data_IF_044443058195
#
_entry.id   IF_044443058195
#
_cell.length_a   1.000
_cell.length_b   1.000
_cell.length_c   1.000
_cell.angle_alpha   90.00
_cell.angle_beta   90.00
_cell.angle_gamma   90.00
#
_symmetry.space_group_name_H-M   'P 1'
#
loop_
_entity.id
_entity.type
_entity.pdbx_description
1 polymer ?
#
# COMPACT_ATOMS: atom_id res chain seq x y z
N UNK A 1 44.05 -0.06 34.73
CA UNK A 1 44.72 1.08 33.72
C UNK A 1 43.91 0.28 32.30
N UNK A 2 43.01 1.04 31.68
CA UNK A 2 42.38 2.55 31.51
C UNK A 2 42.31 1.80 29.47
N UNK A 3 41.59 2.64 28.72
CA UNK A 3 41.86 2.97 27.18
C UNK A 3 42.15 2.61 26.65
N UNK A 4 41.63 2.40 25.32
CA UNK A 4 41.04 3.61 24.20
C UNK A 4 40.52 3.17 22.66
N UNK A 5 38.96 3.05 22.73
CA UNK A 5 38.58 3.45 21.32
C UNK A 5 39.60 3.11 20.07
N UNK A 6 38.08 2.80 18.93
CA UNK A 6 38.18 3.49 17.66
C UNK A 6 39.26 3.56 16.98
N UNK A 7 39.29 3.37 15.55
CA UNK A 7 38.77 3.22 14.04
C UNK A 7 39.76 2.17 13.24
N UNK A 8 39.04 1.88 11.64
CA UNK A 8 39.43 1.72 10.79
C UNK A 8 38.04 2.04 10.09
N UNK A 9 38.42 3.08 9.19
CA UNK A 9 37.88 3.28 8.09
C UNK A 9 38.73 2.29 6.67
N UNK A 10 38.06 1.68 6.24
CA UNK A 10 38.69 1.17 4.90
C UNK A 10 37.74 2.03 3.41
N UNK A 11 38.26 2.90 3.87
CA UNK A 11 38.67 3.71 2.55
C UNK A 11 39.25 2.90 1.31
N UNK A 12 38.48 2.67 0.07
CA UNK A 12 39.56 1.83 -1.10
C UNK A 12 39.85 3.08 -1.95
N UNK A 13 40.82 3.04 -2.04
CA UNK A 13 41.68 4.33 -3.06
C UNK A 13 41.46 3.25 -4.68
N UNK A 14 40.74 3.60 -5.25
CA UNK A 14 41.26 3.52 -6.98
C UNK A 14 41.84 4.62 -7.46
N UNK A 15 43.09 4.16 -7.67
CA UNK A 15 44.04 5.04 -8.28
C UNK A 15 44.55 4.60 -9.91
N UNK A 16 43.26 6.14 -10.88
CA UNK A 16 43.83 5.65 -12.11
C UNK A 16 43.78 5.11 -13.19
N UNK A 17 42.96 4.95 -13.69
CA UNK A 17 42.95 4.83 -15.57
C UNK A 17 41.65 5.99 -15.09
N UNK A 18 42.09 7.54 -15.58
CA UNK A 18 40.89 8.51 -16.31
C UNK A 18 40.86 8.40 -17.61
N UNK A 19 39.63 7.68 -17.55
CA UNK A 19 38.74 8.48 -19.13
C UNK A 19 38.23 9.18 -18.65
N UNK A 20 38.28 11.04 -18.68
CA UNK A 20 37.76 11.69 -18.70
C UNK A 20 36.44 11.56 -19.97
N UNK A 21 35.13 11.53 -19.73
CA UNK A 21 34.39 11.40 -19.92
C UNK A 21 33.99 13.36 -20.35
N UNK A 22 34.91 13.67 -21.49
CA UNK A 22 34.44 15.45 -21.49
C UNK A 22 33.33 14.87 -21.81
N UNK A 23 32.62 15.53 -21.33
CA UNK A 23 31.10 16.30 -22.00
C UNK A 23 30.94 17.00 -22.81
N UNK A 24 31.30 16.36 -24.33
CA UNK A 24 31.38 17.18 -25.75
C UNK A 24 29.37 16.44 -25.90
N UNK A 25 28.22 17.28 -25.79
CA UNK A 25 27.35 17.18 -26.56
C UNK A 25 26.80 15.68 -26.51
N UNK A 26 26.59 15.23 -25.94
CA UNK A 26 25.69 13.73 -25.45
C UNK A 26 24.46 13.66 -25.04
N UNK A 27 23.62 13.48 -26.33
CA UNK A 27 22.24 13.13 -26.56
C UNK A 27 21.09 13.12 -25.09
N UNK A 28 20.26 13.73 -24.87
CA UNK A 28 19.53 13.94 -23.97
C UNK A 28 19.23 12.35 -22.54
N UNK A 29 19.47 11.29 -23.84
CA UNK A 29 19.16 10.32 -23.11
C UNK A 29 19.93 9.33 -22.23
N UNK A 30 21.56 9.98 -22.49
CA UNK A 30 22.48 9.52 -21.81
C UNK A 30 22.36 10.47 -20.37
N UNK A 31 22.00 11.33 -20.44
CA UNK A 31 21.88 11.93 -19.10
C UNK A 31 20.48 11.83 -18.29
N UNK A 32 19.66 11.18 -18.86
CA UNK A 32 18.48 10.69 -18.04
C UNK A 32 18.52 9.11 -17.49
N UNK A 33 19.83 8.52 -18.21
CA UNK A 33 19.93 6.78 -18.27
C UNK A 33 20.99 7.48 -16.54
N UNK A 34 21.63 8.43 -16.47
CA UNK A 34 22.89 8.65 -15.46
C UNK A 34 21.73 9.21 -14.23
N UNK A 35 20.53 10.07 -14.32
CA UNK A 35 19.66 10.42 -13.47
C UNK A 35 18.71 9.30 -12.96
N UNK A 36 18.43 8.08 -13.14
CA UNK A 36 17.79 6.99 -12.63
C UNK A 36 18.99 6.14 -12.20
N UNK A 37 19.87 6.09 -12.52
CA UNK A 37 21.19 5.45 -11.81
C UNK A 37 21.22 5.77 -10.46
N UNK A 38 21.50 7.40 -10.49
CA UNK A 38 22.16 7.81 -9.30
C UNK A 38 20.75 8.16 -8.05
N UNK A 39 19.58 7.70 -8.72
CA UNK A 39 18.11 7.68 -7.73
C UNK A 39 18.11 6.50 -7.38
N UNK A 40 18.30 5.09 -7.82
CA UNK A 40 18.81 3.97 -7.60
C UNK A 40 19.91 3.54 -6.05
N UNK A 41 20.95 4.45 -7.01
CA UNK A 41 22.03 3.90 -5.81
C UNK A 41 21.77 5.01 -4.39
N UNK A 42 20.90 6.34 -4.94
CA UNK A 42 20.32 6.98 -3.56
C UNK A 42 19.39 6.04 -2.39
N UNK A 43 18.64 5.29 -3.05
CA UNK A 43 17.33 4.96 -2.47
C UNK A 43 17.89 3.40 -1.81
N UNK A 44 18.74 3.05 -2.33
CA UNK A 44 19.70 1.70 -1.59
C UNK A 44 20.43 2.30 -0.71
N UNK A 45 21.10 3.48 -0.68
CA UNK A 45 21.76 3.94 0.23
C UNK A 45 20.94 4.47 1.80
N UNK A 46 20.11 4.71 1.52
CA UNK A 46 18.73 4.55 2.54
C UNK A 46 18.34 3.37 3.11
N UNK A 47 18.16 2.46 2.43
CA UNK A 47 17.87 0.89 2.88
C UNK A 47 18.74 0.36 3.69
N UNK A 48 20.32 0.78 2.94
CA UNK A 48 21.36 -0.13 3.92
C UNK A 48 21.99 0.93 4.85
N UNK A 49 21.66 1.85 5.62
CA UNK A 49 22.35 2.85 6.01
C UNK A 49 23.91 3.63 5.30
N UNK A 50 24.03 3.90 4.34
CA UNK A 50 25.48 3.69 3.58
C UNK A 50 25.16 5.51 2.91
N UNK A 51 26.20 6.24 3.79
CA UNK A 51 26.39 7.70 3.50
C UNK A 51 27.11 7.87 2.33
N UNK A 52 26.39 8.28 1.08
CA UNK A 52 26.92 9.19 -0.14
C UNK A 52 27.93 10.18 -0.22
N UNK A 53 29.01 9.75 -0.25
CA UNK A 53 29.71 11.06 -0.49
C UNK A 53 30.27 11.38 -2.53
N UNK A 54 29.27 12.88 -2.60
CA UNK A 54 29.26 13.08 -3.56
C UNK A 54 30.76 14.09 -3.88
N UNK A 55 31.04 13.96 -5.17
CA UNK A 55 32.08 14.77 -5.84
C UNK A 55 31.55 16.51 -5.84
N UNK A 56 31.81 17.12 -4.97
CA UNK A 56 32.08 18.20 -4.86
C UNK A 56 30.45 18.74 -4.77
N UNK A 57 30.41 20.22 -4.07
CA UNK A 57 28.42 20.97 -3.91
C UNK A 57 28.11 21.04 -4.90
N UNK A 58 28.93 21.55 -6.36
CA UNK A 58 27.84 21.95 -7.38
C UNK A 58 27.13 21.35 -8.22
N UNK A 59 27.96 19.52 -7.93
CA UNK A 59 27.22 18.32 -9.06
C UNK A 59 25.84 17.84 -8.19
N UNK A 60 26.13 18.19 -6.92
CA UNK A 60 24.88 17.90 -6.05
C UNK A 60 23.60 18.53 -6.68
N UNK A 61 23.98 19.78 -6.78
CA UNK A 61 22.89 20.53 -7.08
C UNK A 61 22.27 20.67 -8.69
N UNK A 62 23.50 20.69 -9.18
CA UNK A 62 23.03 20.52 -10.81
C UNK A 62 22.40 18.93 -11.26
N UNK A 63 22.58 17.53 -10.23
CA UNK A 63 22.17 16.74 -10.21
C UNK A 63 20.76 16.16 -9.80
N UNK A 64 20.07 17.08 -8.63
CA UNK A 64 18.90 17.46 -8.05
C UNK A 64 18.39 18.35 -8.83
N UNK A 65 18.81 19.52 -9.79
CA UNK A 65 18.58 20.29 -10.38
C UNK A 65 18.23 19.49 -11.96
N UNK A 66 19.20 18.46 -12.16
CA UNK A 66 18.38 17.45 -13.41
C UNK A 66 17.35 16.53 -13.06
N UNK A 67 17.59 16.00 -11.67
CA UNK A 67 16.58 15.19 -11.73
C UNK A 67 15.18 15.69 -11.19
N UNK A 68 14.83 17.28 -10.83
CA UNK A 68 13.87 18.04 -11.08
C UNK A 68 13.33 18.40 -11.93
N UNK A 69 14.16 19.00 -13.19
CA UNK A 69 14.00 19.00 -15.17
C UNK A 69 13.19 17.55 -15.35
N UNK A 70 14.31 16.21 -15.35
CA UNK A 70 14.14 15.23 -15.82
C UNK A 70 12.81 15.09 -15.54
N UNK A 71 11.81 15.05 -13.98
CA UNK A 71 10.89 14.93 -13.63
C UNK A 71 9.64 15.78 -14.14
N UNK A 72 9.90 16.97 -14.81
CA UNK A 72 9.30 17.65 -15.22
C UNK A 72 8.78 17.46 -16.45
N UNK A 73 9.69 17.03 -17.27
CA UNK A 73 9.74 17.18 -18.59
C UNK A 73 9.08 15.38 -19.05
N UNK A 74 8.39 14.19 -18.11
CA UNK A 74 7.69 13.68 -18.79
C UNK A 74 6.56 13.69 -18.51
N UNK A 75 5.81 14.73 -17.95
CA UNK A 75 4.33 14.64 -18.27
C UNK A 75 3.98 15.20 -19.57
N UNK A 76 4.34 15.90 -20.21
CA UNK A 76 3.65 16.90 -21.49
C UNK A 76 3.94 15.46 -22.83
N UNK A 77 5.08 14.66 -22.56
CA UNK A 77 5.47 14.12 -23.63
C UNK A 77 4.53 12.35 -23.21
N UNK A 78 4.55 11.94 -21.69
CA UNK A 78 4.04 10.89 -21.43
C UNK A 78 2.55 11.04 -21.81
N UNK A 79 2.01 12.04 -21.55
CA UNK A 79 0.51 12.89 -21.84
C UNK A 79 0.07 12.43 -23.26
N UNK A 80 1.52 13.18 -24.05
CA UNK A 80 1.13 12.65 -25.62
C UNK A 80 1.40 11.57 -25.31
N UNK A 81 2.13 10.23 -25.32
CA UNK A 81 2.11 9.73 -25.35
C UNK A 81 0.79 8.76 -25.09
N UNK A 82 0.16 8.45 -24.19
CA UNK A 82 -1.32 8.25 -24.14
C UNK A 82 -2.20 8.39 -24.96
N UNK A 83 -2.45 10.13 -25.03
CA UNK A 83 -3.17 10.24 -25.89
C UNK A 83 -2.77 10.01 -27.65
N UNK A 84 -1.35 9.61 -28.03
CA UNK A 84 -1.37 9.16 -29.48
C UNK A 84 -1.46 7.64 -29.44
N UNK A 85 -1.59 6.98 -28.42
CA UNK A 85 -1.43 5.23 -28.05
C UNK A 85 -3.02 4.73 -27.41
N UNK A 86 -3.92 5.76 -27.73
CA UNK A 86 -5.40 5.98 -27.58
C UNK A 86 -5.55 4.85 -28.66
N UNK A 87 -4.85 5.08 -30.12
CA UNK A 87 -5.71 4.40 -31.33
C UNK A 87 -4.93 2.98 -32.02
N UNK A 88 -4.39 2.92 -30.37
CA UNK A 88 -2.88 1.29 -31.22
C UNK A 88 -2.45 0.46 -30.38
N UNK A 89 -2.90 -1.01 -30.48
CA UNK A 89 -3.17 -1.95 -29.67
C UNK A 89 -1.59 -2.07 -28.58
N UNK A 90 -1.81 -3.02 -27.38
CA UNK A 90 -0.81 -2.45 -26.68
C UNK A 90 0.26 -3.23 -26.41
N UNK A 91 0.75 -4.20 -27.34
CA UNK A 91 1.52 -5.39 -27.56
C UNK A 91 2.35 -5.28 -27.72
N UNK A 92 3.73 -4.30 -28.12
CA UNK A 92 4.61 -4.24 -29.06
C UNK A 92 5.59 -3.50 -28.01
N UNK A 93 6.37 -3.64 -26.89
CA UNK A 93 7.73 -2.68 -26.50
C UNK A 93 8.78 -3.73 -25.95
N UNK A 94 9.83 -3.55 -26.50
CA UNK A 94 10.81 -4.44 -26.43
C UNK A 94 11.84 -3.50 -25.63
N UNK A 95 12.94 -4.04 -24.82
CA UNK A 95 13.97 -3.73 -23.57
C UNK A 95 15.29 -4.46 -24.02
N UNK A 96 16.69 -3.76 -24.44
CA UNK A 96 17.67 -4.91 -24.11
C UNK A 96 18.38 -4.50 -22.84
N UNK A 97 19.07 -5.46 -22.49
CA UNK A 97 19.38 -5.81 -21.32
C UNK A 97 21.15 -5.81 -21.27
N UNK A 98 22.14 -5.36 -21.01
CA UNK A 98 23.57 -4.79 -20.72
C UNK A 98 24.33 -5.60 -19.28
N UNK A 99 25.69 -5.84 -19.15
CA UNK A 99 26.05 -6.61 -18.61
C UNK A 99 26.35 -6.74 -16.79
N UNK A 100 26.76 -7.56 -15.88
CA UNK A 100 26.26 -7.78 -14.61
C UNK A 100 27.82 -8.33 -13.98
N UNK A 101 27.80 -8.03 -13.19
CA UNK A 101 29.22 -8.50 -12.23
C UNK A 101 28.54 -9.72 -11.09
N UNK A 102 29.35 -10.80 -10.86
CA UNK A 102 29.18 -11.94 -10.55
C UNK A 102 28.47 -12.53 -8.82
N UNK A 103 28.42 -12.01 -8.09
CA UNK A 103 28.70 -12.49 -6.86
C UNK A 103 27.04 -12.36 -5.84
N UNK A 104 26.23 -11.44 -6.42
CA UNK A 104 24.64 -11.76 -5.40
C UNK A 104 23.60 -11.65 -6.74
N UNK A 105 23.94 -12.74 -7.15
CA UNK A 105 22.65 -13.11 -8.24
C UNK A 105 21.67 -13.88 -8.42
N UNK A 106 20.01 -13.59 -8.20
CA UNK A 106 19.17 -14.71 -7.53
C UNK A 106 19.21 -15.85 -8.69
N UNK A 107 18.55 -16.97 -8.24
CA UNK A 107 18.67 -18.24 -8.83
C UNK A 107 18.39 -18.22 -10.35
N UNK A 108 16.98 -17.12 -10.77
CA UNK A 108 16.95 -17.36 -11.80
C UNK A 108 17.37 -16.67 -12.72
N UNK A 109 18.17 -15.71 -12.29
CA UNK A 109 18.89 -14.54 -12.91
C UNK A 109 20.77 -15.37 -13.28
N UNK A 110 20.98 -16.67 -12.20
CA UNK A 110 21.80 -17.48 -12.78
C UNK A 110 21.71 -18.37 -13.80
N UNK A 111 20.46 -19.19 -13.89
CA UNK A 111 19.48 -19.75 -14.68
C UNK A 111 19.51 -19.18 -15.98
N UNK A 112 19.27 -18.00 -16.10
CA UNK A 112 19.55 -16.98 -17.71
C UNK A 112 20.99 -16.94 -18.29
N UNK A 113 21.91 -16.95 -16.94
CA UNK A 113 22.95 -17.04 -17.52
C UNK A 113 24.05 -17.75 -17.85
N UNK A 114 23.43 -19.15 -17.28
CA UNK A 114 24.24 -20.78 -17.89
C UNK A 114 23.51 -20.75 -18.80
N UNK A 115 22.50 -20.05 -19.48
CA UNK A 115 22.22 -20.46 -21.13
C UNK A 115 22.58 -19.50 -22.15
N UNK A 116 23.12 -18.36 -21.92
CA UNK A 116 23.54 -17.13 -22.85
C UNK A 116 22.74 -16.96 -23.74
N UNK A 117 21.56 -16.31 -23.06
CA UNK A 117 20.52 -15.65 -23.72
C UNK A 117 21.00 -14.26 -24.64
N UNK A 118 20.80 -15.09 -26.15
CA UNK A 118 21.53 -14.16 -26.31
C UNK A 118 19.84 -12.56 -27.58
N UNK A 119 18.91 -13.02 -26.47
CA UNK A 119 17.45 -12.60 -26.73
C UNK A 119 17.22 -11.51 -25.10
N UNK A 120 16.48 -10.12 -26.19
CA UNK A 120 15.89 -9.16 -24.77
C UNK A 120 15.05 -10.32 -23.72
N UNK A 121 15.52 -10.42 -22.28
CA UNK A 121 14.52 -10.85 -21.23
C UNK A 121 13.79 -9.75 -21.01
N UNK A 122 12.41 -10.87 -21.91
CA UNK A 122 11.06 -10.22 -21.45
C UNK A 122 10.67 -10.31 -20.38
N UNK A 123 10.46 -9.44 -19.68
CA UNK A 123 10.68 -9.12 -18.17
C UNK A 123 8.80 -9.47 -18.38
N UNK A 124 8.39 -10.48 -17.56
CA UNK A 124 6.86 -11.18 -17.47
C UNK A 124 5.75 -9.71 -17.46
N UNK A 125 4.68 -10.07 -18.33
CA UNK A 125 4.21 -9.07 -18.55
C UNK A 125 3.51 -8.11 -17.16
N UNK A 126 3.23 -8.98 -16.22
CA UNK A 126 2.95 -8.55 -14.85
C UNK A 126 4.24 -7.65 -14.47
N UNK A 127 5.21 -7.91 -14.44
CA UNK A 127 6.32 -7.47 -13.73
C UNK A 127 6.90 -6.05 -14.29
N UNK A 128 6.67 -5.88 -16.10
CA UNK A 128 6.33 -4.72 -16.61
C UNK A 128 5.33 -3.82 -16.03
N UNK A 129 4.29 -4.14 -16.03
CA UNK A 129 3.12 -3.38 -15.27
C UNK A 129 2.89 -2.88 -14.25
N UNK A 130 3.35 -3.59 -12.93
CA UNK A 130 4.15 -3.57 -11.75
C UNK A 130 4.69 -2.42 -11.80
N UNK A 131 6.05 -2.25 -12.42
CA UNK A 131 7.22 -0.93 -12.46
C UNK A 131 6.13 0.31 -13.27
N UNK A 132 5.46 0.33 -14.07
CA UNK A 132 4.80 1.21 -14.45
C UNK A 132 3.63 2.12 -13.34
N UNK A 133 3.22 1.24 -12.66
CA UNK A 133 2.09 1.45 -11.55
C UNK A 133 2.69 1.84 -10.43
N UNK A 134 3.84 1.18 -9.97
CA UNK A 134 4.57 1.60 -9.39
C UNK A 134 5.08 3.04 -9.31
N UNK A 135 5.82 3.58 -10.84
CA UNK A 135 6.06 4.75 -10.97
C UNK A 135 5.01 5.74 -11.06
N UNK A 136 3.71 5.44 -11.30
CA UNK A 136 2.57 6.76 -11.63
C UNK A 136 1.98 7.17 -9.94
N UNK A 137 1.99 5.70 -9.19
CA UNK A 137 1.20 6.02 -8.16
C UNK A 137 2.36 6.60 -6.85
N UNK A 138 3.56 6.37 -7.12
CA UNK A 138 4.53 7.33 -6.33
C UNK A 138 4.39 8.74 -6.93
N UNK A 139 4.37 8.99 -7.85
CA UNK A 139 4.28 9.88 -8.56
C UNK A 139 2.85 11.12 -7.58
N UNK A 140 1.37 10.16 -7.57
CA UNK A 140 0.78 10.78 -7.43
C UNK A 140 0.58 10.92 -5.20
N UNK A 141 1.54 10.12 -4.81
CA UNK A 141 1.76 9.89 -3.31
C UNK A 141 2.62 11.34 -3.11
N UNK A 142 3.29 12.29 -3.99
CA UNK A 142 3.65 13.53 -3.64
C UNK A 142 3.16 14.07 -3.60
N UNK A 143 1.38 14.28 -3.48
CA UNK A 143 0.78 15.29 -3.34
C UNK A 143 0.43 14.55 -1.69
N UNK A 144 0.22 15.22 -0.69
CA UNK A 144 0.23 15.64 0.62
C UNK A 144 -1.52 14.91 1.24
N UNK A 145 -2.42 14.81 -0.14
CA UNK A 145 -3.47 14.22 0.43
C UNK A 145 -3.90 13.04 0.15
N UNK A 146 -5.22 12.63 1.01
CA UNK A 146 -5.29 11.14 0.65
C UNK A 146 -5.99 11.23 -0.51
N UNK A 147 -5.19 10.06 -1.10
CA UNK A 147 -6.60 9.50 -2.32
C UNK A 147 -7.37 8.48 -2.10
N UNK A 148 -8.86 8.99 -2.23
CA UNK A 148 -10.10 8.26 -2.18
C UNK A 148 -10.66 8.36 -3.24
N UNK A 149 -11.63 7.29 -3.94
CA UNK A 149 -12.47 7.13 -4.66
C UNK A 149 -14.04 7.04 -4.37
N UNK A 150 -14.80 7.50 -4.82
CA UNK A 150 -16.50 7.92 -4.28
C UNK A 150 -16.86 6.44 -4.71
N UNK A 151 -17.71 5.87 -3.88
CA UNK A 151 -18.19 4.30 -3.80
C UNK A 151 -19.49 5.04 -3.66
N UNK A 152 -20.77 4.59 -4.80
CA UNK A 152 -21.91 4.90 -4.69
C UNK A 152 -22.77 4.30 -4.16
N UNK A 153 -23.77 4.34 -3.05
CA UNK A 153 -24.47 3.99 -2.07
C UNK A 153 -25.22 2.71 -3.38
N UNK A 154 -25.70 1.72 -3.12
CA UNK A 154 -26.49 0.90 -3.65
C UNK A 154 -26.81 -0.55 -3.04
N UNK A 155 -26.98 -1.27 -3.31
CA UNK A 155 -27.18 -2.77 -3.06
C UNK A 155 -26.80 -3.64 -3.84
N UNK A 156 -26.09 -5.08 -2.86
CA UNK A 156 -25.40 -6.23 -3.14
C UNK A 156 -26.01 -7.28 -2.36
N UNK A 157 -25.38 -8.47 -3.25
CA UNK A 157 -25.13 -9.79 -2.10
C UNK A 157 -23.92 -9.82 -1.56
N UNK A 158 -24.12 -9.88 -0.30
CA UNK A 158 -22.96 -9.81 0.55
C UNK A 158 -22.73 -11.79 0.92
N UNK A 159 -21.82 -12.24 1.12
CA UNK A 159 -21.42 -13.49 1.52
C UNK A 159 -21.22 -14.52 0.21
N UNK A 160 -20.59 -15.72 0.61
CA UNK A 160 -20.55 -16.41 0.21
C UNK A 160 -21.24 -17.34 -1.18
N UNK A 161 -21.19 -16.81 -2.40
CA UNK A 161 -21.56 -17.62 -3.54
C UNK A 161 -21.65 -19.44 -3.69
N UNK A 162 -21.26 -19.39 -2.93
CA UNK A 162 -21.17 -20.68 -3.30
C UNK A 162 -21.24 -21.90 -1.74
N UNK A 163 -21.40 -20.81 -0.81
CA UNK A 163 -21.78 -21.51 0.53
C UNK A 163 -23.14 -22.17 0.71
N UNK A 164 -23.31 -23.41 0.78
CA UNK A 164 -24.68 -24.07 1.05
C UNK A 164 -25.05 -23.93 2.51
N UNK A 165 -24.61 -23.36 3.62
CA UNK A 165 -25.70 -23.27 5.07
C UNK A 165 -24.14 -22.94 6.10
N UNK A 166 -22.69 -22.46 5.60
CA UNK A 166 -22.18 -22.16 7.03
C UNK A 166 -22.43 -20.62 7.24
N UNK A 167 -21.67 -19.70 8.15
CA UNK A 167 -21.87 -18.91 8.55
C UNK A 167 -21.55 -17.23 7.50
N UNK A 168 -21.65 -17.96 6.25
CA UNK A 168 -21.55 -16.76 5.26
C UNK A 168 -22.55 -16.90 4.60
N UNK A 169 -23.49 -17.05 4.59
CA UNK A 169 -24.78 -16.92 4.12
C UNK A 169 -24.92 -16.02 3.39
N UNK A 170 -25.33 -15.86 1.61
CA UNK A 170 -25.94 -15.05 0.97
C UNK A 170 -26.78 -13.92 1.08
N UNK A 171 -26.98 -13.05 1.86
CA UNK A 171 -27.83 -11.66 1.79
C UNK A 171 -27.55 -10.70 1.32
N UNK A 172 -28.62 -10.00 1.04
CA UNK A 172 -28.96 -8.50 0.55
C UNK A 172 -28.75 -7.46 1.82
N UNK A 173 -27.51 -6.69 1.25
CA UNK A 173 -27.61 -5.49 2.16
C UNK A 173 -27.30 -4.16 1.14
N UNK A 174 -28.32 -2.94 1.90
CA UNK A 174 -28.04 -2.04 0.90
C UNK A 174 -27.20 -0.85 1.64
N UNK A 175 -25.81 -0.44 1.35
CA UNK A 175 -25.46 0.53 1.46
C UNK A 175 -26.19 1.84 1.55
N UNK A 176 -26.61 3.02 2.45
CA UNK A 176 -27.57 3.58 1.97
C UNK A 176 -26.79 5.17 1.43
N UNK A 177 -25.77 5.59 1.96
CA UNK A 177 -24.80 7.19 1.79
C UNK A 177 -23.80 6.40 1.12
N UNK A 178 -23.48 7.53 -0.06
CA UNK A 178 -22.56 7.76 -0.71
C UNK A 178 -21.04 7.70 0.53
N UNK A 179 -20.12 6.85 0.15
CA UNK A 179 -18.62 7.01 1.00
C UNK A 179 -17.38 6.99 0.54
N UNK A 180 -16.49 8.08 0.38
CA UNK A 180 -15.27 8.20 -0.10
C UNK A 180 -14.24 6.42 0.66
N UNK A 181 -13.63 6.27 0.03
CA UNK A 181 -13.14 4.23 0.25
C UNK A 181 -11.36 5.30 -0.34
N UNK A 182 -10.34 4.52 0.66
CA UNK A 182 -9.15 5.32 0.42
C UNK A 182 -8.63 3.90 -0.78
N UNK A 183 -8.08 4.74 -2.14
CA UNK A 183 -7.49 3.55 -3.10
C UNK A 183 -6.50 2.53 -2.60
N UNK A 184 -5.61 2.72 -1.20
CA UNK A 184 -4.69 1.43 -1.34
C UNK A 184 -5.20 1.41 0.19
N UNK A 185 -4.88 0.42 1.11
CA UNK A 185 -4.37 0.51 2.60
C UNK A 185 -3.50 1.50 2.56
N UNK A 186 -3.47 2.39 3.93
CA UNK A 186 -2.93 3.08 4.47
C UNK A 186 -1.26 3.05 4.37
N UNK A 187 -0.20 3.34 3.69
CA UNK A 187 1.48 3.39 3.50
C UNK A 187 1.98 4.37 4.69
N UNK A 188 2.95 3.89 5.11
CA UNK A 188 3.92 3.93 6.05
C UNK A 188 4.55 5.38 5.76
N UNK A 189 4.94 5.90 4.74
CA UNK A 189 5.02 6.91 4.52
C UNK A 189 3.88 8.38 5.10
N UNK A 190 2.82 8.10 4.68
CA UNK A 190 1.96 8.53 4.28
C UNK A 190 1.16 9.02 6.05
N UNK A 191 0.95 7.66 6.79
CA UNK A 191 0.75 7.41 8.09
C UNK A 191 1.83 8.41 8.75
N UNK A 192 3.04 7.98 8.96
CA UNK A 192 4.21 8.74 9.73
C UNK A 192 4.12 10.72 9.69
N UNK A 193 4.06 11.09 7.62
CA UNK A 193 3.03 12.52 7.51
C UNK A 193 2.08 12.90 8.63
N UNK A 194 0.94 12.28 8.63
CA UNK A 194 -0.29 12.62 9.11
C UNK A 194 -0.09 12.14 10.42
N UNK A 195 0.71 11.81 11.52
CA UNK A 195 0.78 11.55 12.48
C UNK A 195 2.04 12.56 12.97
N UNK A 196 2.82 13.28 12.58
CA UNK A 196 3.38 14.21 12.26
C UNK A 196 2.26 15.72 12.28
N UNK A 197 1.62 16.00 11.55
CA UNK A 197 0.69 16.33 11.19
C UNK A 197 -0.57 16.66 12.25
N UNK A 198 -0.90 15.62 12.93
CA UNK A 198 -1.44 15.56 13.78
C UNK A 198 -1.18 15.89 15.08
N UNK A 199 0.32 16.06 15.45
CA UNK A 199 1.02 16.01 16.84
C UNK A 199 1.24 17.52 16.58
N UNK A 200 1.11 18.09 15.66
CA UNK A 200 1.28 19.57 15.27
C UNK A 200 0.24 20.24 15.96
N UNK A 201 -0.83 19.93 15.71
CA UNK A 201 -2.36 20.74 16.00
C UNK A 201 -2.51 19.89 17.54
N UNK A 202 -2.35 18.81 17.82
CA UNK A 202 -2.41 18.07 19.33
C UNK A 202 -1.54 18.07 19.55
N UNK A 203 -0.72 18.62 20.07
CA UNK A 203 0.70 18.11 20.99
C UNK A 203 0.62 16.98 21.75
N UNK A 204 -0.63 17.10 22.73
CA UNK A 204 -1.23 15.74 23.53
C UNK A 204 -1.36 14.80 22.99
N UNK A 205 -1.44 14.49 21.64
CA UNK A 205 -1.73 13.19 21.09
C UNK A 205 -0.44 12.40 20.95
N UNK A 206 -0.56 10.94 21.43
CA UNK A 206 0.44 9.72 21.59
C UNK A 206 -0.15 8.86 20.48
N UNK A 207 0.60 8.42 19.72
CA UNK A 207 0.99 7.51 18.53
C UNK A 207 2.23 7.32 18.30
N UNK A 208 2.48 6.14 17.66
CA UNK A 208 4.24 5.94 17.22
C UNK A 208 3.97 5.91 15.96
N UNK A 209 4.82 6.47 14.72
CA UNK A 209 4.04 7.07 13.66
C UNK A 209 4.97 5.81 12.76
N UNK A 210 5.81 5.13 13.22
CA UNK A 210 6.52 4.24 12.73
C UNK A 210 6.16 2.52 13.60
N UNK A 211 5.13 1.94 13.48
CA UNK A 211 4.51 0.57 14.11
C UNK A 211 5.19 -0.51 13.19
N UNK A 212 5.17 -0.38 12.31
CA UNK A 212 5.13 -1.53 11.32
C UNK A 212 6.02 -2.38 11.41
N UNK A 213 6.37 -3.67 10.94
CA UNK A 213 7.32 -4.77 11.63
C UNK A 213 8.15 -5.04 10.11
N UNK A 214 7.44 -4.84 8.88
CA UNK A 214 8.13 -4.75 7.55
C UNK A 214 8.36 -3.21 7.13
N UNK A 215 9.80 -2.90 7.30
CA UNK A 215 10.25 -1.14 6.83
C UNK A 215 10.26 -1.02 5.21
N UNK A 216 9.05 -0.08 5.07
CA UNK A 216 9.12 0.61 3.73
C UNK A 216 8.31 1.82 3.62
N UNK A 217 8.61 2.75 3.03
CA UNK A 217 7.98 3.79 2.94
C UNK A 217 6.63 3.67 2.06
N UNK A 218 6.13 2.69 1.06
CA UNK A 218 5.39 2.82 0.45
C UNK A 218 4.21 1.70 0.72
N UNK A 219 5.18 0.65 2.11
CA UNK A 219 4.89 -0.74 2.28
C UNK A 219 3.20 -0.05 3.29
N UNK A 220 2.16 -0.91 2.92
CA UNK A 220 1.00 -1.12 4.15
C UNK A 220 1.80 -0.97 5.15
N UNK A 221 0.84 0.18 6.16
CA UNK A 221 0.92 -0.16 7.54
C UNK A 221 0.79 -0.98 7.99
N UNK A 222 1.52 -1.85 8.78
CA UNK A 222 0.76 -3.13 9.46
C UNK A 222 1.05 -2.58 11.14
N UNK A 223 0.64 -3.52 12.05
CA UNK A 223 1.31 -3.58 13.30
C UNK A 223 0.59 -2.48 13.82
N UNK A 224 -0.59 -2.54 13.72
CA UNK A 224 -1.58 -1.44 14.28
C UNK A 224 -2.68 -2.03 14.87
N UNK A 225 -3.01 -1.69 16.12
CA UNK A 225 -4.22 -2.35 16.79
C UNK A 225 -5.47 -1.51 16.12
N UNK A 226 -6.68 -2.61 16.31
CA UNK A 226 -7.84 -1.99 15.92
C UNK A 226 -8.54 -0.76 16.33
N UNK A 227 -7.82 -0.24 18.05
CA UNK A 227 -8.49 0.46 19.25
C UNK A 227 -7.33 2.01 18.77
N UNK A 228 -6.16 1.49 17.83
CA UNK A 228 -5.27 2.89 17.44
C UNK A 228 -5.39 3.25 16.12
N UNK A 229 -6.05 2.23 15.46
CA UNK A 229 -6.90 3.03 14.22
C UNK A 229 -8.06 3.49 14.47
N UNK A 230 -8.53 3.62 15.31
CA UNK A 230 -9.71 4.27 15.59
C UNK A 230 -9.61 5.72 16.28
N UNK A 231 -8.51 5.88 17.30
CA UNK A 231 -8.14 7.04 17.36
C UNK A 231 -7.11 7.55 16.64
N UNK A 232 -6.56 7.03 15.75
CA UNK A 232 -5.79 7.90 14.42
C UNK A 232 -6.85 8.74 13.14
N UNK A 233 -8.31 7.76 13.46
CA UNK A 233 -9.22 8.67 12.64
C UNK A 233 -10.02 9.90 12.92
N UNK A 234 -10.48 9.41 14.12
CA UNK A 234 -11.04 10.58 14.79
C UNK A 234 -9.91 11.62 15.20
N UNK A 235 -8.69 11.39 15.22
CA UNK A 235 -7.24 12.48 15.12
C UNK A 235 -7.30 13.36 13.50
N UNK A 236 -7.30 12.64 12.91
CA UNK A 236 -7.40 12.84 11.29
C UNK A 236 -8.90 13.69 11.33
N UNK A 237 -9.29 13.14 11.84
CA UNK A 237 -10.81 14.38 11.15
C UNK A 237 -11.10 15.40 12.06
N UNK A 238 -10.46 15.19 13.12
CA UNK A 238 -9.95 16.95 13.59
C UNK A 238 -8.98 17.76 13.19
N UNK A 239 -8.01 16.83 12.67
CA UNK A 239 -6.94 17.68 12.13
C UNK A 239 -7.39 18.22 10.64
N UNK A 240 -8.32 17.40 9.72
CA UNK A 240 -9.15 18.35 8.52
C UNK A 240 -10.68 18.77 8.97
N UNK A 241 -10.75 18.93 10.19
CA UNK A 241 -11.90 20.19 10.59
C UNK A 241 -13.25 19.28 10.54
N UNK A 242 -13.16 17.75 10.57
CA UNK A 242 -14.47 16.60 10.46
C UNK A 242 -14.55 16.31 11.57
N UNK A 243 -16.52 16.22 12.09
CA UNK A 243 -16.88 15.31 12.40
C UNK A 243 -16.17 14.22 13.31
N UNK A 244 -15.60 13.63 14.50
CA UNK A 244 -15.65 12.38 15.07
C UNK A 244 -16.72 11.42 15.02
N UNK A 245 -16.08 10.23 13.95
CA UNK A 245 -17.15 8.82 14.02
C UNK A 245 -16.82 8.58 15.32
N UNK A 246 -16.26 8.32 16.28
CA UNK A 246 -16.21 7.71 17.31
C UNK A 246 -16.32 7.99 18.69
N UNK A 247 -17.12 7.29 19.77
CA UNK A 247 -17.27 8.01 21.04
C UNK A 247 -16.32 7.17 21.53
N UNK A 248 -15.42 6.87 22.29
CA UNK A 248 -14.80 6.32 22.93
C UNK A 248 -15.42 6.08 24.36
N UNK A 249 -16.34 6.50 25.05
CA UNK A 249 -17.22 6.96 26.62
C UNK A 249 -16.06 6.91 27.74
N UNK A 250 -15.11 7.81 27.45
CA UNK A 250 -14.25 7.72 28.37
C UNK A 250 -12.52 6.98 28.07
N UNK A 251 -12.44 5.92 27.27
CA UNK A 251 -11.59 4.99 26.83
C UNK A 251 -10.21 5.22 26.31
N UNK A 252 -9.39 5.04 27.01
CA UNK A 252 -8.36 5.58 26.41
C UNK A 252 -7.51 3.90 26.12
N UNK A 253 -7.99 2.88 26.09
CA UNK A 253 -7.42 1.52 25.62
C UNK A 253 -8.35 0.47 26.40
N UNK A 254 -8.48 -0.25 25.66
CA UNK A 254 -9.86 -2.09 25.71
C UNK A 254 -9.44 -3.04 26.78
N UNK A 255 -9.72 -2.75 27.76
CA UNK A 255 -9.07 -3.61 28.59
C UNK A 255 -10.04 -5.28 28.64
N UNK A 256 -11.43 -5.00 28.66
CA UNK A 256 -12.34 -5.83 28.66
C UNK A 256 -13.48 -6.14 27.87
N UNK A 257 -14.62 -6.75 27.78
CA UNK A 257 -15.92 -6.84 26.84
C UNK A 257 -16.55 -5.89 27.13
N UNK A 258 -16.67 -5.27 28.49
CA UNK A 258 -17.74 -4.79 28.91
C UNK A 258 -17.19 -3.36 28.16
N UNK A 259 -15.81 -3.64 27.59
CA UNK A 259 -15.47 -1.64 26.90
C UNK A 259 -15.87 -1.87 25.99
N UNK A 260 -16.56 -2.07 25.10
CA UNK A 260 -17.40 -2.22 23.61
C UNK A 260 -18.65 -1.87 23.69
N UNK A 261 -18.87 -1.91 24.81
CA UNK A 261 -20.54 -1.97 25.26
C UNK A 261 -20.21 0.07 25.75
N UNK A 262 -19.11 0.89 25.34
CA UNK A 262 -19.13 2.20 25.97
C UNK A 262 -18.93 2.68 24.09
N UNK A 263 -18.45 1.80 23.52
CA UNK A 263 -18.01 2.14 21.65
C UNK A 263 -19.31 3.21 21.00
N UNK A 264 -19.18 4.22 20.53
CA UNK A 264 -20.18 4.39 19.56
C UNK A 264 -19.90 5.00 18.62
N UNK A 265 -20.33 4.22 17.28
CA UNK A 265 -20.06 4.91 15.81
C UNK A 265 -21.07 5.42 14.92
N UNK A 266 -20.69 7.15 15.20
CA UNK A 266 -22.19 7.78 14.10
C UNK A 266 -21.41 7.29 13.11
N UNK A 267 -21.81 6.68 12.24
CA UNK A 267 -21.43 6.28 10.95
C UNK A 267 -21.91 7.18 9.49
N UNK A 268 -22.63 8.33 10.23
CA UNK A 268 -22.99 9.06 9.37
C UNK A 268 -22.11 10.79 9.52
N UNK A 269 -21.47 10.51 10.56
CA UNK A 269 -20.75 12.09 10.49
C UNK A 269 -19.50 11.60 9.52
N UNK A 270 -18.92 12.76 8.48
CA UNK A 270 -18.05 12.98 7.69
C UNK A 270 -16.95 12.56 8.02
N UNK A 271 -16.44 12.87 8.79
CA UNK A 271 -15.02 11.94 9.23
C UNK A 271 -14.48 10.90 9.00
N UNK A 272 -12.97 10.52 8.99
CA UNK A 272 -12.37 9.34 8.91
C UNK A 272 -13.05 8.16 9.52
N UNK A 273 -12.95 6.80 9.42
CA UNK A 273 -13.24 5.38 9.92
C UNK A 273 -12.87 4.35 9.40
N UNK A 274 -12.88 3.37 9.67
CA UNK A 274 -12.85 2.08 9.34
C UNK A 274 -13.93 1.47 8.24
N UNK A 275 -13.70 1.09 7.13
CA UNK A 275 -15.52 0.45 6.71
C UNK A 275 -16.11 -0.62 7.59
N UNK A 276 -17.36 -0.44 7.20
CA UNK A 276 -17.66 -1.43 7.92
C UNK A 276 -17.52 -2.67 7.10
N UNK A 277 -17.53 -3.93 7.64
CA UNK A 277 -17.44 -5.05 6.87
C UNK A 277 -18.34 -5.45 5.15
N UNK A 278 -19.83 -5.03 5.26
CA UNK A 278 -20.58 -4.56 4.24
C UNK A 278 -19.60 -3.73 3.15
N UNK A 279 -19.50 -2.79 3.78
CA UNK A 279 -18.88 -1.51 2.87
C UNK A 279 -17.31 -2.26 2.26
N UNK A 280 -16.82 -2.77 3.22
CA UNK A 280 -15.82 -3.37 2.81
C UNK A 280 -15.68 -4.38 1.77
N UNK A 281 -16.91 -5.25 1.73
CA UNK A 281 -16.91 -6.32 0.66
C UNK A 281 -17.82 -5.81 -0.54
N UNK A 282 -18.86 -4.55 -0.48
CA UNK A 282 -19.13 -4.24 -1.21
C UNK A 282 -18.01 -3.56 -2.22
N UNK A 283 -17.18 -2.93 -1.58
CA UNK A 283 -16.07 -2.08 -2.47
C UNK A 283 -15.29 -2.78 -3.18
N UNK A 284 -15.02 -3.82 -2.51
CA UNK A 284 -14.05 -4.70 -3.17
C UNK A 284 -14.30 -5.66 -4.30
N UNK A 285 -16.42 -6.09 -4.42
CA UNK A 285 -16.90 -6.56 -5.58
C UNK A 285 -16.67 -5.30 -6.30
N UNK A 286 -17.05 -4.18 -6.12
CA UNK A 286 -16.80 -3.23 -7.49
C UNK A 286 -18.14 -4.09 -8.38
N UNK A 287 -18.93 -4.29 -8.01
CA UNK A 287 -20.27 -4.33 -9.19
C UNK A 287 -19.45 -5.81 -9.73
N UNK A 288 -19.05 -6.58 -9.51
CA UNK A 288 -18.66 -7.86 -10.45
C UNK A 288 -18.65 -9.32 -9.23
N UNK A 289 -18.56 -10.20 -9.98
CA UNK A 289 -19.13 -11.50 -9.49
C UNK A 289 -17.56 -12.23 -9.63
N UNK A 290 -16.61 -11.51 -9.38
CA UNK A 290 -15.01 -12.44 -9.30
C UNK A 290 -14.59 -12.87 -7.90
N UNK A 291 -13.71 -13.74 -7.97
CA UNK A 291 -13.32 -14.86 -7.07
C UNK A 291 -12.42 -13.79 -6.22
N UNK A 292 -11.70 -12.92 -6.68
CA UNK A 292 -10.27 -11.81 -6.15
C UNK A 292 -10.93 -10.41 -6.35
N UNK A 293 -10.65 -9.43 -5.41
CA UNK A 293 -10.99 -7.85 -5.94
C UNK A 293 -10.53 -7.51 -7.36
N UNK A 294 -10.98 -7.62 -8.76
CA UNK A 294 -10.60 -7.04 -10.11
C UNK A 294 -10.08 -8.20 -11.03
N UNK A 295 -10.47 -9.28 -10.16
CA UNK A 295 -10.43 -10.71 -11.07
C UNK A 295 -10.30 -12.18 -10.54
N UNK A 296 -10.74 -13.01 -11.44
CA UNK A 296 -10.73 -14.63 -10.81
C UNK A 296 -9.03 -15.18 -11.11
N UNK A 297 -8.06 -14.53 -11.43
CA UNK A 297 -7.25 -15.26 -11.63
C UNK A 297 -6.27 -14.01 -10.23
N UNK A 298 -6.27 -14.68 -9.15
CA UNK A 298 -4.77 -14.20 -8.13
C UNK A 298 -3.56 -13.64 -8.37
N UNK A 299 -2.95 -14.04 -9.44
CA UNK A 299 -1.84 -13.58 -9.67
C UNK A 299 -1.79 -12.23 -10.34
N UNK A 300 -3.07 -11.21 -10.96
CA UNK A 300 -3.30 -10.02 -11.52
C UNK A 300 -3.41 -8.90 -10.66
N UNK A 301 -3.84 -9.37 -9.30
CA UNK A 301 -4.45 -8.98 -8.10
C UNK A 301 -4.09 -8.90 -6.62
N UNK A 302 -3.60 -10.03 -6.19
CA UNK A 302 -3.55 -10.58 -5.11
C UNK A 302 -1.99 -10.86 -4.62
N UNK A 303 -1.29 -10.16 -3.30
CA UNK A 303 -0.12 -10.79 -3.03
C UNK A 303 -0.53 -12.13 -1.79
N UNK A 304 0.13 -13.01 -2.18
CA UNK A 304 0.06 -13.82 -1.66
C UNK A 304 1.24 -14.58 -0.90
N UNK A 305 1.20 -15.69 -0.23
CA UNK A 305 2.37 -16.65 0.37
C UNK A 305 3.00 -16.87 -0.95
N UNK A 306 2.38 -17.43 -1.80
CA UNK A 306 3.49 -17.72 -3.05
C UNK A 306 4.05 -17.16 -3.97
N UNK A 307 3.54 -15.85 -4.60
CA UNK A 307 4.40 -14.77 -5.22
C UNK A 307 4.65 -13.63 -4.07
N UNK A 308 5.04 -13.77 -3.13
CA UNK A 308 5.80 -13.37 -1.84
C UNK A 308 6.67 -13.35 -1.71
N UNK A 309 7.04 -14.73 -1.55
CA UNK A 309 8.16 -15.68 -1.11
C UNK A 309 9.01 -15.82 -2.64
N UNK A 310 8.33 -15.38 -3.77
CA UNK A 310 9.03 -15.28 -4.98
C UNK A 310 10.29 -14.27 -4.68
N UNK A 311 9.69 -13.55 -4.02
CA UNK A 311 10.74 -12.01 -3.83
C UNK A 311 11.67 -12.07 -2.74
N UNK A 312 11.69 -13.00 -2.47
CA UNK A 312 13.04 -13.47 -1.38
C UNK A 312 12.84 -12.59 0.18
N UNK A 313 11.39 -12.69 0.35
CA UNK A 313 10.96 -11.93 1.33
C UNK A 313 9.33 -12.46 1.52
N UNK A 314 9.23 -13.24 2.41
CA UNK A 314 7.87 -13.35 3.42
C UNK A 314 7.22 -12.38 3.77
N UNK A 315 7.01 -11.35 3.18
CA UNK A 315 6.78 -9.82 3.86
C UNK A 315 5.66 -8.90 3.08
N UNK A 316 5.47 -7.97 3.62
CA UNK A 316 4.32 -7.34 2.18
C UNK A 316 5.05 -6.45 1.42
N UNK A 317 4.23 -5.88 0.38
CA UNK A 317 5.26 -5.21 -0.44
C UNK A 317 4.27 -4.08 -0.92
N UNK A 318 4.78 -3.02 -1.71
CA UNK A 318 4.35 -1.39 -1.62
C UNK A 318 3.04 -1.93 -2.24
N UNK A 319 2.48 -0.93 -1.67
CA UNK A 319 0.75 -0.94 -2.35
C UNK A 319 0.52 -0.50 -3.70
N UNK A 320 -0.79 -0.69 -4.42
CA UNK A 320 -1.04 -0.40 -5.53
C UNK A 320 0.34 -1.11 -6.58
N UNK A 321 0.99 -1.77 -6.08
CA UNK A 321 1.82 -3.04 -6.80
C UNK A 321 1.12 -3.64 -8.10
N UNK A 322 -0.12 -4.40 -8.15
CA UNK A 322 -0.86 -5.20 -8.87
C UNK A 322 -2.20 -4.29 -9.61
N UNK A 323 -2.81 -4.64 -10.08
CA UNK A 323 -4.15 -4.25 -10.58
C UNK A 323 -5.00 -4.33 -9.44
N UNK A 324 -5.86 -2.65 -9.80
CA UNK A 324 -7.11 -2.56 -9.21
C UNK A 324 -8.22 -3.42 -9.27
N UNK A 325 -9.24 -3.31 -9.01
CA UNK A 325 -10.82 -3.26 -9.32
C UNK A 325 -11.52 -2.50 -10.27
N UNK A 326 -12.63 -2.72 -10.56
CA UNK A 326 -13.49 -1.66 -11.69
C UNK A 326 -13.85 -0.55 -10.89
N UNK A 327 -13.60 -0.17 -9.56
CA UNK A 327 -13.26 1.38 -8.73
C UNK A 327 -12.18 1.64 -8.40
N UNK A 328 -11.21 1.08 -9.07
CA UNK A 328 -9.50 1.63 -8.62
C UNK A 328 -9.32 1.48 -7.52
N UNK A 329 -9.68 0.59 -6.55
CA UNK A 329 -9.30 0.49 -5.62
C UNK A 329 -8.32 -0.49 -5.31
N UNK A 330 -7.25 -0.89 -4.71
CA UNK A 330 -5.70 -1.71 -4.89
C UNK A 330 -5.80 -2.76 -3.58
N UNK A 331 -5.04 -3.38 -4.03
CA UNK A 331 -4.79 -4.25 -2.69
C UNK A 331 -5.93 -4.84 -1.85
N UNK A 332 -6.93 -4.86 -2.29
CA UNK A 332 -8.54 -5.38 -1.27
C UNK A 332 -8.34 -7.00 -1.25
N UNK A 333 -7.31 -7.36 -2.11
CA UNK A 333 -7.19 -9.08 -1.90
C UNK A 333 -5.61 -9.38 -1.36
N UNK A 334 -5.00 -9.46 -0.37
CA UNK A 334 -3.72 -9.94 -0.27
C UNK A 334 -3.07 -8.64 0.32
N UNK A 335 -1.72 -8.89 0.16
CA UNK A 335 -0.38 -8.12 0.89
C UNK A 335 -0.79 -7.59 2.62
N UNK A 336 -1.99 -7.27 3.33
CA UNK A 336 -2.26 -7.19 4.29
C UNK A 336 -3.65 -7.82 4.72
N UNK A 337 -4.39 -7.72 5.61
CA UNK A 337 -5.54 -8.33 6.39
C UNK A 337 -6.04 -6.60 6.53
N UNK A 338 -7.10 -6.31 6.58
CA UNK A 338 -7.76 -5.01 7.13
C UNK A 338 -8.31 -4.85 7.80
N UNK A 339 -8.31 -4.03 9.20
CA UNK A 339 -9.07 -3.91 10.48
C UNK A 339 -11.19 -2.92 9.38
N UNK A 340 -11.67 -3.88 9.90
CA UNK A 340 -13.21 -3.44 10.24
C UNK A 340 -13.47 -2.92 10.85
N UNK A 341 -14.50 -2.36 11.23
CA UNK A 341 -15.48 -1.33 12.71
C UNK A 341 -16.20 -2.74 13.28
N UNK A 342 -16.82 -3.62 12.35
CA UNK A 342 -17.23 -4.62 12.74
C UNK A 342 -16.95 -5.84 13.88
N UNK A 343 -17.80 -5.94 15.01
CA UNK A 343 -17.78 -7.48 16.09
C UNK A 343 -17.80 -8.46 15.54
N UNK A 344 -16.67 -9.62 15.17
CA UNK A 344 -17.06 -10.81 14.49
C UNK A 344 -17.99 -11.92 15.15
N UNK A 345 -18.75 -12.14 14.25
CA UNK A 345 -19.72 -13.53 15.03
C UNK A 345 -19.92 -14.16 13.72
N UNK A 346 -20.33 -15.33 13.87
CA UNK A 346 -19.55 -16.48 12.89
C UNK A 346 -20.83 -16.68 12.49
N UNK A 347 -22.51 -16.04 13.02
CA UNK A 347 -23.37 -16.85 12.21
C UNK A 347 -24.47 -15.27 11.77
N UNK A 348 -23.49 -13.87 11.87
CA UNK A 348 -23.92 -12.70 11.99
C UNK A 348 -24.52 -12.70 10.82
N UNK A 349 -24.81 -13.50 9.62
CA UNK A 349 -25.43 -13.07 8.40
C UNK A 349 -26.98 -13.48 8.22
N UNK A 350 -26.76 -14.58 9.39
CA UNK A 350 -28.35 -14.86 9.72
C UNK A 350 -29.26 -13.80 9.82
N UNK A 351 -28.78 -12.82 11.11
CA UNK A 351 -29.27 -12.03 11.54
C UNK A 351 -29.24 -10.39 11.59
N UNK A 352 -28.44 -10.26 10.04
CA UNK A 352 -27.73 -8.77 9.38
C UNK A 352 -29.02 -7.92 9.46
N UNK A 353 -29.09 -7.17 9.68
CA UNK A 353 -29.98 -5.82 9.28
C UNK A 353 -29.37 -5.53 7.69
N UNK A 354 -30.89 -5.41 7.08
CA UNK A 354 -30.59 -4.94 5.41
C UNK A 354 -30.15 -4.19 5.28
N UNK A 355 -29.61 -2.67 5.69
CA UNK A 355 -29.34 -1.38 6.22
C UNK A 355 -27.97 -0.96 6.53
N UNK A 356 -27.02 -0.76 6.03
CA UNK A 356 -25.85 -0.14 6.48
C UNK A 356 -25.49 -1.55 8.25
N UNK A 357 -25.49 -2.46 7.60
CA UNK A 357 -25.16 -3.41 9.06
C UNK A 357 -23.61 -3.01 9.66
N UNK A 358 -23.53 -3.21 10.83
CA UNK A 358 -22.30 -2.86 11.29
C UNK A 358 -22.06 -4.21 12.91
N UNK A 359 -21.91 -4.52 12.18
CA UNK A 359 -21.48 -6.26 12.77
C UNK A 359 -21.81 -6.56 14.28
N UNK A 360 -21.47 -7.18 14.86
CA UNK A 360 -21.65 -7.91 16.41
C UNK A 360 -21.26 -6.59 16.93
N UNK A 361 -21.97 -6.40 18.16
CA UNK A 361 -22.33 -4.75 19.14
C UNK A 361 -20.94 -5.57 20.01
N UNK A 362 -20.81 -6.27 20.74
CA UNK A 362 -19.82 -6.91 21.92
C UNK A 362 -18.83 -8.20 21.76
N UNK A 363 -18.56 -7.98 20.33
CA UNK A 363 -17.93 -9.22 20.12
C UNK A 363 -16.48 -8.79 21.06
N UNK A 364 -15.81 -9.83 21.24
CA UNK A 364 -14.27 -9.96 21.48
C UNK A 364 -13.30 -9.66 21.14
N UNK A 365 -13.73 -10.16 19.56
CA UNK A 365 -12.37 -9.95 18.24
C UNK A 365 -13.33 -8.81 16.95
N UNK A 366 -12.66 -8.04 16.45
CA UNK A 366 -13.23 -7.45 15.19
C UNK A 366 -12.66 -8.11 13.55
N UNK A 367 -13.58 -7.74 13.25
CA UNK A 367 -13.51 -8.29 11.41
C UNK A 367 -12.31 -8.11 11.27
N UNK A 368 -11.45 -8.96 10.03
CA UNK A 368 -10.54 -8.58 9.25
C UNK A 368 -10.69 -8.87 7.99
N UNK A 369 -10.44 -8.66 6.91
CA UNK A 369 -11.19 -8.78 5.45
C UNK A 369 -9.78 -9.07 4.29
N UNK A 370 -9.59 -9.58 3.14
CA UNK A 370 -8.64 -8.89 1.97
C UNK A 370 -7.81 -10.16 1.99
N UNK A 371 -7.16 -10.90 3.28
CA UNK A 371 -5.96 -11.97 3.46
C UNK A 371 -4.27 -11.05 3.08
N UNK A 372 -3.62 -11.94 3.42
CA UNK A 372 -2.37 -11.28 3.58
C UNK A 372 -1.18 -11.91 2.91
N UNK A 373 -0.15 -11.20 2.85
CA UNK A 373 1.11 -11.73 2.19
C UNK A 373 1.62 -13.24 2.38
N UNK A 374 1.48 -13.86 3.80
CA UNK A 374 1.65 -14.80 4.27
C UNK A 374 0.39 -16.33 4.03
N UNK A 375 -0.36 -15.92 3.74
CA UNK A 375 -1.43 -16.83 3.69
C UNK A 375 -1.71 -17.40 1.92
N UNK A 376 -2.50 -18.15 1.96
CA UNK A 376 -3.24 -18.54 0.39
C UNK A 376 -3.83 -17.38 0.03
N UNK A 377 -4.36 -17.41 -1.27
CA UNK A 377 -5.06 -16.26 -2.24
C UNK A 377 -6.67 -16.45 -1.14
N UNK A 378 -7.40 -15.77 -0.70
CA UNK A 378 -8.74 -15.49 -0.22
C UNK A 378 -9.37 -14.69 -1.13
N UNK A 379 -10.87 -15.83 -1.34
CA UNK A 379 -11.72 -14.49 -2.06
C UNK A 379 -12.55 -13.59 -1.35
N UNK A 380 -13.00 -12.78 -2.25
CA UNK A 380 -13.40 -11.49 -1.80
C UNK A 380 -14.65 -11.58 -0.86
N UNK A 381 -15.27 -12.65 -0.49
CA UNK A 381 -15.96 -12.80 0.91
C UNK A 381 -16.03 -13.57 1.67
N UNK A 382 -14.36 -14.19 2.01
CA UNK A 382 -13.86 -14.49 3.34
C UNK A 382 -13.59 -13.58 4.37
N UNK A 383 -14.58 -14.30 5.20
CA UNK A 383 -14.33 -13.32 6.72
C UNK A 383 -13.25 -13.56 7.56
N UNK A 384 -12.67 -13.34 7.91
CA UNK A 384 -11.22 -13.39 9.47
C UNK A 384 -11.37 -12.14 10.50
N UNK A 385 -11.07 -12.45 11.77
CA UNK A 385 -11.04 -11.90 12.67
C UNK A 385 -9.86 -11.95 13.34
N UNK A 386 -9.62 -10.75 14.42
CA UNK A 386 -8.22 -10.78 14.98
C UNK A 386 -8.94 -9.90 16.72
N UNK A 387 -8.06 -10.41 17.53
CA UNK A 387 -8.15 -9.55 19.05
C UNK A 387 -7.54 -7.78 18.45
N UNK A 388 -8.71 -7.23 18.88
CA UNK A 388 -8.53 -5.67 18.78
C UNK A 388 -7.33 -5.11 19.42
N UNK A 389 -6.44 -5.86 20.87
CA UNK A 389 -5.77 -4.99 21.18
C UNK A 389 -4.57 -5.45 20.78
N UNK A 390 -4.41 -6.56 20.18
CA UNK A 390 -3.36 -7.23 19.27
C UNK A 390 -2.46 -6.33 18.27
N UNK A 391 -1.76 -5.60 17.55
CA UNK A 391 -0.88 -5.47 16.57
C UNK A 391 -0.48 -6.56 15.90
N UNK A 392 -0.57 -6.48 14.45
CA UNK A 392 0.06 -7.82 13.97
C UNK A 392 0.61 -7.53 12.92
N UNK A 393 1.46 -8.00 12.02
CA UNK A 393 2.33 -7.82 10.91
C UNK A 393 1.88 -8.09 9.78
N UNK A 394 0.92 -8.96 9.93
CA UNK A 394 -0.18 -9.21 8.44
C UNK A 394 -1.22 -8.58 8.86
N UNK A 395 -1.78 -7.66 9.62
CA UNK A 395 -2.75 -6.48 9.55
C UNK A 395 -2.35 -5.00 9.44
N UNK A 396 -3.35 -4.38 8.51
CA UNK A 396 -3.53 -2.82 8.45
C UNK A 396 -4.72 -2.69 8.40
N UNK A 397 -4.99 -1.27 7.92
CA UNK A 397 -6.57 -0.55 7.58
C UNK A 397 -5.97 0.08 6.28
N UNK A 398 -7.58 0.36 5.92
CA UNK A 398 -7.76 1.81 4.66
C UNK A 398 -8.96 2.19 5.40
N UNK A 399 -9.02 3.79 5.09
CA UNK A 399 -9.98 4.50 5.57
C UNK A 399 -11.14 5.01 4.62
N UNK A 400 -12.31 5.01 5.25
CA UNK A 400 -13.80 5.17 4.72
C UNK A 400 -13.65 6.94 5.47
N UNK A 401 -15.18 7.98 4.58
CA UNK A 401 -15.78 8.67 4.67
C UNK A 401 -16.72 9.05 4.52
N UNK A 402 -17.83 9.22 4.96
CA UNK A 402 -19.61 9.63 4.29
C UNK A 402 -19.45 10.57 3.91
N UNK A 403 -20.38 10.68 2.83
CA UNK A 403 -20.32 11.61 2.28
C UNK A 403 -21.72 12.35 2.69
N UNK A 404 -21.63 13.58 3.04
CA UNK A 404 -22.44 14.22 3.74
C UNK A 404 -23.58 15.22 2.23
N UNK A 405 -24.77 15.22 2.53
CA UNK A 405 -25.62 16.22 1.57
C UNK A 405 -26.36 17.12 1.98
#
# INVERSE_FOLDING_TARGET
MVNSFLHTEKTMKIEKKTQYLQLHDSTDLKQKELGIRILDLYEKSQVLGLEIKWPEPPLKEKILLLVEKTFNFQMESLVKLIEEYKTTDPLSVHFLAPPYNKRNVPSFLKECAKHKLKKPIELPKSMKRQLLWCSYYSHQSLNHNLKMELIPKGSFRMGDPLANLEGNIVHKIQITNDYWMSTTPMHQKKFKYLCARIKEKEPDFVMDPEPSHFIGPFRPLDSISWFDCLRFCNALSRLEEKEEVYDFGGLTRIQSQEDFTKLRCNIRADGYRLPTEAEWEYAARANRLFTFSGSNDSEEVTWNVENSVVLDRNCTISVASKRPNAWGLFDMSGNIDEWCWDGFEQHYYAKSPKRDPMGAKTAPTRVVRGGAYDAQPLEVWSRNHASPVRARDDIGFRLVRTVCY
#
